data_IF_729690721418
#
_entry.id   IF_729690721418
#
_cell.length_a   1.000
_cell.length_b   1.000
_cell.length_c   1.000
_cell.angle_alpha   90.00
_cell.angle_beta   90.00
_cell.angle_gamma   90.00
#
_symmetry.space_group_name_H-M   'P 1'
#
loop_
_entity.id
_entity.type
_entity.pdbx_description
1 polymer ?
#
# COMPACT_ATOMS: atom_id res chain seq x y z
N UNK A 1 -48.89 -30.45 18.87
CA UNK A 1 -48.09 -30.15 17.69
C UNK A 1 -46.90 -29.20 18.10
N UNK A 2 -45.65 -29.97 17.91
CA UNK A 2 -44.45 -28.59 18.77
C UNK A 2 -43.98 -28.79 17.61
N UNK A 3 -43.96 -27.63 17.12
CA UNK A 3 -42.92 -26.72 15.91
C UNK A 3 -41.21 -26.73 16.60
N UNK A 4 -40.32 -27.96 15.42
CA UNK A 4 -38.90 -27.43 15.87
C UNK A 4 -38.06 -26.60 14.55
N UNK A 5 -37.82 -25.62 15.30
CA UNK A 5 -37.02 -24.59 14.55
C UNK A 5 -35.53 -25.04 14.36
N UNK A 6 -35.49 -25.52 13.48
CA UNK A 6 -33.84 -25.76 12.58
C UNK A 6 -32.76 -24.37 12.93
N UNK A 7 -31.83 -24.69 13.38
CA UNK A 7 -30.96 -23.30 13.68
C UNK A 7 -30.02 -24.02 12.44
N UNK A 8 -30.29 -23.01 11.20
CA UNK A 8 -29.07 -22.74 10.22
C UNK A 8 -27.54 -22.10 10.86
N UNK A 9 -26.47 -23.15 10.59
CA UNK A 9 -25.16 -22.15 11.12
C UNK A 9 -24.55 -21.62 10.19
N UNK A 10 -24.79 -19.86 10.65
CA UNK A 10 -23.72 -18.88 9.65
C UNK A 10 -22.37 -19.12 9.71
N UNK A 11 -22.17 -19.79 8.41
CA UNK A 11 -20.83 -19.90 7.92
C UNK A 11 -20.12 -18.22 8.15
N UNK A 12 -19.18 -17.56 8.86
CA UNK A 12 -18.49 -16.56 8.98
C UNK A 12 -17.41 -16.64 7.74
N UNK A 13 -17.91 -16.28 6.70
CA UNK A 13 -17.20 -15.50 5.49
C UNK A 13 -15.50 -14.48 6.11
N UNK A 14 -14.44 -15.26 6.76
CA UNK A 14 -13.46 -13.91 7.15
C UNK A 14 -12.74 -13.56 5.07
N UNK A 15 -13.56 -12.22 5.85
CA UNK A 15 -13.07 -11.18 4.67
C UNK A 15 -11.54 -10.80 5.13
N UNK A 16 -10.47 -11.57 4.35
CA UNK A 16 -9.10 -10.79 4.43
C UNK A 16 -9.36 -9.38 3.45
N UNK A 17 -9.48 -8.32 4.44
CA UNK A 17 -9.24 -7.09 4.50
C UNK A 17 -7.64 -6.21 3.57
N UNK A 18 -7.20 -7.16 2.29
CA UNK A 18 -5.87 -6.68 1.96
C UNK A 18 -6.64 -4.74 1.71
N UNK A 19 -5.99 -3.93 1.99
CA UNK A 19 -6.19 -2.20 2.39
C UNK A 19 -6.24 -2.06 0.79
N UNK A 20 -6.55 -2.66 -0.27
CA UNK A 20 -7.41 -1.97 -1.41
C UNK A 20 -8.36 -0.40 -1.24
N UNK A 21 -8.15 0.47 -1.11
CA UNK A 21 -9.04 1.82 -0.87
C UNK A 21 -10.28 1.34 -1.12
N UNK A 22 -11.31 1.45 -0.19
CA UNK A 22 -13.19 0.94 -0.59
C UNK A 22 -13.29 2.17 -1.63
N UNK A 23 -12.81 2.01 -2.82
CA UNK A 23 -14.12 2.61 -4.21
C UNK A 23 -15.20 2.56 -3.51
N UNK A 24 -16.13 3.95 -3.41
CA UNK A 24 -16.90 4.07 -2.97
C UNK A 24 -17.70 4.07 -4.13
N UNK A 25 -18.33 3.26 -4.76
CA UNK A 25 -19.31 1.60 -6.06
C UNK A 25 -20.02 2.78 -6.09
N UNK A 26 -20.03 3.97 -7.28
CA UNK A 26 -21.48 4.25 -7.92
C UNK A 26 -21.57 2.79 -8.09
N UNK A 27 -22.89 2.32 -8.50
CA UNK A 27 -23.59 0.69 -9.00
C UNK A 27 -23.47 1.42 -10.65
N UNK A 28 -22.11 1.09 -11.31
CA UNK A 28 -22.10 1.36 -12.35
C UNK A 28 -21.09 -0.32 -12.91
N UNK A 29 -21.46 -1.36 -13.64
CA UNK A 29 -21.04 -2.36 -14.20
C UNK A 29 -19.23 -2.52 -13.37
N UNK A 30 -19.72 -3.53 -12.32
CA UNK A 30 -18.28 -4.40 -12.14
C UNK A 30 -18.01 -4.95 -13.16
N UNK A 31 -17.09 -3.98 -14.19
CA UNK A 31 -16.34 -4.99 -15.33
C UNK A 31 -15.34 -6.35 -14.53
N UNK A 32 -16.21 -6.72 -14.73
CA UNK A 32 -15.41 -8.48 -14.08
C UNK A 32 -14.20 -8.15 -14.81
N UNK A 33 -13.19 -8.60 -13.58
CA UNK A 33 -11.63 -8.23 -14.01
C UNK A 33 -11.60 -9.71 -15.16
N UNK A 34 -10.67 -9.43 -16.10
CA UNK A 34 -10.32 -10.36 -16.74
C UNK A 34 -10.19 -11.80 -16.37
N UNK A 35 -10.43 -12.89 -17.25
CA UNK A 35 -10.30 -14.15 -16.56
C UNK A 35 -8.57 -14.55 -16.32
N UNK A 36 -7.81 -13.78 -17.50
CA UNK A 36 -6.42 -14.04 -17.29
C UNK A 36 -5.70 -13.85 -15.87
N UNK A 37 -6.08 -12.25 -15.64
CA UNK A 37 -6.23 -11.29 -14.41
C UNK A 37 -6.46 -12.25 -13.14
N UNK A 38 -7.34 -12.71 -12.82
CA UNK A 38 -7.72 -13.86 -11.71
C UNK A 38 -7.22 -15.17 -11.77
N UNK A 39 -6.98 -15.94 -12.53
CA UNK A 39 -5.92 -16.31 -12.64
C UNK A 39 -4.45 -16.61 -12.41
N UNK A 40 -4.20 -15.43 -13.30
CA UNK A 40 -2.23 -15.07 -12.58
C UNK A 40 -2.32 -14.69 -11.03
N UNK A 41 -3.51 -14.17 -10.47
CA UNK A 41 -3.36 -13.13 -9.33
C UNK A 41 -3.57 -14.67 -8.31
N UNK A 42 -4.51 -15.89 -8.41
CA UNK A 42 -4.20 -16.92 -7.97
C UNK A 42 -2.69 -17.74 -8.00
N UNK A 43 -2.55 -17.93 -9.09
CA UNK A 43 -1.35 -18.25 -9.33
C UNK A 43 0.10 -17.62 -8.04
N UNK A 44 -0.10 -15.98 -8.18
CA UNK A 44 0.43 -15.46 -7.09
C UNK A 44 0.79 -15.72 -5.70
N UNK A 45 -0.66 -16.17 -5.35
CA UNK A 45 -1.32 -16.66 -3.97
C UNK A 45 -0.73 -17.54 -3.52
N UNK A 46 -0.34 -18.45 -4.43
CA UNK A 46 0.68 -20.01 -4.72
C UNK A 46 1.67 -20.09 -4.34
N UNK A 47 2.57 -18.89 -4.47
CA UNK A 47 3.61 -18.48 -4.77
C UNK A 47 4.77 -18.82 -5.91
N UNK A 48 4.05 -18.92 -6.97
CA UNK A 48 3.66 -19.31 -8.73
C UNK A 48 4.19 -18.11 -9.54
N UNK A 49 5.09 -17.05 -9.15
CA UNK A 49 5.47 -15.76 -9.73
C UNK A 49 5.65 -16.74 -11.63
N UNK A 50 6.68 -17.23 -11.46
CA UNK A 50 7.32 -17.85 -12.76
C UNK A 50 5.63 -17.81 -13.83
N UNK A 51 4.64 -18.91 -13.39
CA UNK A 51 3.44 -19.41 -13.81
C UNK A 51 2.78 -18.10 -14.30
N UNK A 52 2.37 -16.88 -13.91
CA UNK A 52 1.93 -15.86 -13.68
C UNK A 52 2.23 -15.55 -15.01
N UNK A 53 3.42 -15.04 -14.51
CA UNK A 53 4.00 -14.51 -16.06
C UNK A 53 4.32 -15.01 -17.35
N UNK A 54 4.36 -16.27 -17.25
CA UNK A 54 3.69 -17.31 -18.24
C UNK A 54 2.52 -16.90 -19.02
N UNK A 55 1.81 -17.19 -18.16
CA UNK A 55 0.34 -16.70 -18.33
C UNK A 55 -0.05 -15.28 -18.96
N UNK A 56 0.98 -14.79 -18.40
CA UNK A 56 0.30 -13.17 -19.07
C UNK A 56 1.29 -12.92 -20.15
N UNK A 57 2.45 -13.43 -20.62
CA UNK A 57 3.02 -13.30 -22.05
C UNK A 57 2.40 -13.80 -22.54
N UNK A 58 1.72 -15.24 -22.25
CA UNK A 58 0.59 -15.84 -23.35
C UNK A 58 -0.43 -15.18 -24.11
N UNK A 59 -1.43 -14.39 -23.01
CA UNK A 59 -2.21 -13.66 -23.39
C UNK A 59 -1.56 -12.63 -24.13
N UNK A 60 -0.61 -11.36 -23.58
CA UNK A 60 -0.07 -10.78 -24.93
C UNK A 60 0.00 -11.05 -26.14
N UNK A 61 0.81 -12.60 -26.57
CA UNK A 61 0.50 -12.85 -27.66
C UNK A 61 -0.32 -12.96 -28.33
N UNK A 62 -1.59 -13.01 -28.13
CA UNK A 62 -3.02 -12.81 -28.90
C UNK A 62 -3.48 -11.63 -28.69
N UNK A 63 -3.04 -10.76 -27.66
CA UNK A 63 -3.56 -9.20 -26.95
C UNK A 63 -2.72 -8.34 -26.78
N UNK A 64 -1.97 -8.04 -27.77
CA UNK A 64 -0.42 -7.87 -27.69
C UNK A 64 -0.50 -5.94 -27.29
N UNK A 65 -2.16 -5.35 -27.19
CA UNK A 65 -2.14 -3.83 -26.91
C UNK A 65 -3.12 -4.13 -25.47
N UNK A 66 -3.13 -5.27 -24.73
CA UNK A 66 -3.66 -5.12 -23.63
C UNK A 66 -3.38 -4.43 -22.18
N UNK A 67 -3.87 -3.00 -21.83
CA UNK A 67 -3.15 -3.09 -20.93
C UNK A 67 -3.48 -3.35 -19.60
N UNK A 68 -4.30 -4.32 -19.50
CA UNK A 68 -4.60 -5.03 -18.11
C UNK A 68 -3.46 -6.06 -18.42
N UNK A 69 -3.11 -6.58 -19.20
CA UNK A 69 -2.17 -7.38 -19.33
C UNK A 69 -0.48 -7.20 -18.82
N UNK A 70 -0.27 -6.28 -19.90
CA UNK A 70 1.02 -5.67 -19.44
C UNK A 70 0.43 -5.10 -18.19
N UNK A 71 0.23 -4.28 -17.29
CA UNK A 71 0.72 -3.78 -16.11
C UNK A 71 0.65 -5.41 -15.51
N UNK A 72 -0.13 -6.28 -15.24
CA UNK A 72 0.30 -7.42 -14.69
C UNK A 72 1.00 -8.50 -14.67
N UNK A 73 1.73 -8.55 -15.98
CA UNK A 73 2.88 -8.60 -16.46
C UNK A 73 4.39 -8.05 -16.18
N UNK A 74 4.30 -6.75 -15.74
CA UNK A 74 4.92 -5.92 -15.25
C UNK A 74 5.13 -5.59 -13.32
N UNK A 75 4.16 -6.29 -13.08
CA UNK A 75 3.62 -5.98 -11.49
C UNK A 75 4.41 -7.44 -11.25
N UNK A 76 4.37 -8.64 -12.34
CA UNK A 76 5.31 -9.60 -11.16
C UNK A 76 6.59 -9.23 -11.35
N UNK A 77 7.14 -8.96 -12.28
CA UNK A 77 8.53 -8.30 -12.78
C UNK A 77 8.96 -7.96 -11.48
N UNK A 78 8.62 -6.78 -11.03
CA UNK A 78 8.79 -6.00 -9.87
C UNK A 78 8.72 -6.85 -8.64
N UNK A 79 7.85 -7.70 -8.32
CA UNK A 79 7.61 -8.59 -7.62
C UNK A 79 9.09 -9.72 -7.32
N UNK A 80 9.39 -10.40 -8.50
CA UNK A 80 10.66 -10.67 -8.62
C UNK A 80 11.98 -10.16 -8.68
N UNK A 81 12.04 -8.71 -9.09
CA UNK A 81 12.99 -7.65 -8.67
C UNK A 81 13.63 -7.40 -10.05
N UNK A 82 12.72 -7.33 -11.10
CA UNK A 82 13.35 -7.49 -12.56
C UNK A 82 12.63 -5.85 -13.17
N UNK A 83 12.72 -4.85 -12.28
CA UNK A 83 12.35 -3.76 -12.58
C UNK A 83 12.67 -2.95 -13.67
N UNK A 84 13.70 -2.91 -14.29
CA UNK A 84 13.77 -2.51 -15.89
C UNK A 84 13.00 -3.27 -16.56
N UNK A 85 12.96 -4.80 -16.94
CA UNK A 85 11.90 -5.35 -17.60
C UNK A 85 10.49 -5.12 -17.43
N UNK A 86 10.04 -4.69 -16.17
CA UNK A 86 8.43 -4.35 -15.88
C UNK A 86 8.34 -3.24 -16.51
N UNK A 87 9.13 -2.17 -16.19
CA UNK A 87 8.97 -0.88 -16.55
C UNK A 87 8.79 -0.58 -18.25
N UNK A 88 9.46 -2.13 -19.65
CA UNK A 88 9.21 -2.16 -20.17
C UNK A 88 7.49 -2.52 -21.00
N UNK A 89 6.87 -3.17 -19.75
CA UNK A 89 5.83 -3.28 -19.86
C UNK A 89 4.50 -2.17 -19.63
N UNK A 90 5.00 -1.42 -18.73
CA UNK A 90 4.28 -0.17 -18.29
C UNK A 90 4.49 0.64 -19.43
N UNK A 91 5.59 0.94 -19.98
CA UNK A 91 5.67 1.98 -20.62
C UNK A 91 4.98 1.42 -22.30
N UNK A 92 4.78 0.17 -22.65
CA UNK A 92 4.12 -0.29 -23.73
C UNK A 92 2.28 -0.12 -23.22
N UNK A 93 2.14 -0.53 -21.80
CA UNK A 93 0.12 0.02 -21.13
C UNK A 93 0.08 1.36 -21.24
N UNK A 94 1.09 2.44 -20.76
CA UNK A 94 1.15 3.89 -21.39
C UNK A 94 0.84 4.12 -22.39
N UNK A 95 1.50 3.33 -23.69
CA UNK A 95 0.89 3.87 -25.15
C UNK A 95 0.20 3.48 -25.54
N UNK A 96 -0.19 2.20 -25.17
CA UNK A 96 -1.53 1.30 -26.16
C UNK A 96 -2.84 1.76 -25.14
N UNK A 97 -2.63 2.39 -24.12
CA UNK A 97 -3.87 3.11 -23.31
C UNK A 97 -4.87 3.92 -24.13
N UNK A 98 -5.98 3.49 -24.16
CA UNK A 98 -7.02 3.69 -25.21
C UNK A 98 -8.09 5.20 -24.72
N UNK A 99 -7.86 5.44 -23.06
CA UNK A 99 -8.60 6.16 -22.55
C UNK A 99 -7.42 7.28 -21.40
N UNK A 100 -7.92 7.85 -20.60
CA UNK A 100 -7.06 8.54 -19.67
C UNK A 100 -7.18 8.09 -18.88
N UNK A 101 -8.14 7.53 -18.20
CA UNK A 101 -8.35 6.53 -17.33
C UNK A 101 -6.80 5.20 -17.31
N UNK A 102 -7.22 4.41 -18.06
CA UNK A 102 -6.12 3.55 -18.12
C UNK A 102 -5.19 3.80 -18.36
N UNK A 103 -4.65 4.84 -18.79
CA UNK A 103 -3.34 6.02 -18.94
C UNK A 103 -2.90 6.00 -17.88
N UNK A 104 -3.63 6.53 -16.73
CA UNK A 104 -3.69 6.77 -15.50
C UNK A 104 -3.29 5.70 -14.76
N UNK A 105 -3.94 4.24 -15.24
CA UNK A 105 -3.52 3.08 -14.14
C UNK A 105 -2.14 2.64 -14.56
N UNK A 106 -1.43 3.01 -15.83
CA UNK A 106 -0.29 2.27 -16.39
C UNK A 106 0.71 3.10 -15.74
N UNK A 107 0.68 4.18 -15.77
CA UNK A 107 1.65 5.59 -14.84
C UNK A 107 1.02 5.41 -13.64
N UNK A 108 -0.11 5.04 -12.93
CA UNK A 108 0.44 4.46 -11.33
C UNK A 108 1.41 3.10 -11.13
N UNK A 109 1.54 1.78 -12.73
CA UNK A 109 1.74 0.59 -12.23
C UNK A 109 3.65 1.22 -12.63
N UNK A 110 3.50 2.34 -13.80
CA UNK A 110 5.46 2.63 -13.94
C UNK A 110 5.60 3.20 -12.68
N UNK A 111 4.92 4.14 -11.87
CA UNK A 111 5.22 4.89 -10.16
C UNK A 111 5.55 3.94 -9.54
N UNK A 112 4.79 2.43 -9.27
CA UNK A 112 5.12 1.98 -8.11
C UNK A 112 6.59 1.19 -8.41
N UNK A 113 7.08 0.78 -10.02
CA UNK A 113 7.91 0.13 -10.63
C UNK A 113 9.10 0.79 -9.63
N UNK A 114 9.09 2.08 -9.77
CA UNK A 114 10.06 2.91 -9.22
C UNK A 114 10.39 3.10 -7.43
N UNK A 115 8.84 2.70 -6.99
CA UNK A 115 8.91 3.03 -5.76
C UNK A 115 10.00 1.31 -5.18
N UNK A 116 9.30 0.05 -6.20
CA UNK A 116 10.23 -0.72 -5.93
C UNK A 116 12.09 -0.59 -5.80
N UNK A 117 12.13 0.09 -6.09
CA UNK A 117 13.93 0.71 -6.37
C UNK A 117 14.00 2.19 -5.30
N UNK A 118 12.97 2.28 -4.73
CA UNK A 118 13.39 3.56 -3.36
C UNK A 118 13.43 4.88 -4.35
N UNK A 119 12.87 5.02 -5.24
CA UNK A 119 12.99 6.02 -6.26
C UNK A 119 12.19 7.36 -6.07
N UNK A 120 11.89 7.71 -5.29
CA UNK A 120 10.98 8.72 -4.81
C UNK A 120 11.09 9.88 -6.03
N UNK A 121 11.90 10.55 -6.55
CA UNK A 121 11.76 11.64 -7.47
C UNK A 121 11.32 10.96 -8.94
N UNK A 122 11.08 9.64 -9.51
CA UNK A 122 10.72 8.93 -10.28
C UNK A 122 9.22 8.31 -10.04
N UNK A 123 9.07 8.00 -8.75
CA UNK A 123 7.77 7.98 -8.45
C UNK A 123 7.08 9.07 -8.23
N UNK A 124 7.06 10.14 -7.93
CA UNK A 124 6.39 11.33 -7.74
C UNK A 124 6.31 12.06 -9.50
N UNK A 125 7.55 11.60 -10.33
CA UNK A 125 6.93 12.19 -11.55
C UNK A 125 5.97 11.41 -12.75
N UNK A 126 5.70 10.30 -11.97
CA UNK A 126 4.74 9.62 -12.69
C UNK A 126 3.06 9.92 -11.58
N UNK A 127 2.81 9.74 -10.67
CA UNK A 127 2.10 10.25 -9.84
C UNK A 127 1.82 11.09 -10.03
N UNK A 128 2.72 12.46 -10.02
CA UNK A 128 1.92 13.83 -10.82
C UNK A 128 0.98 13.20 -11.83
N UNK A 129 1.59 12.53 -13.30
CA UNK A 129 0.61 12.46 -14.06
C UNK A 129 -1.06 12.10 -13.39
N UNK A 130 -0.70 10.99 -12.98
CA UNK A 130 -2.40 10.11 -12.17
C UNK A 130 -2.89 11.38 -11.38
N UNK A 131 -2.47 12.12 -10.90
CA UNK A 131 -2.62 13.33 -9.88
C UNK A 131 -3.53 14.28 -10.48
N UNK A 132 -3.05 14.98 -11.79
CA UNK A 132 -3.29 15.33 -12.95
C UNK A 132 -4.70 15.18 -13.27
N UNK A 133 -4.84 13.58 -13.67
CA UNK A 133 -6.02 12.95 -14.30
C UNK A 133 -7.11 12.86 -13.03
N UNK A 134 -6.73 12.63 -11.92
CA UNK A 134 -7.98 13.05 -10.87
C UNK A 134 -8.55 14.40 -10.63
N UNK A 135 -7.22 15.53 -10.55
CA UNK A 135 -7.85 16.62 -10.77
C UNK A 135 -8.52 17.20 -12.15
N UNK A 136 -8.59 16.45 -12.94
CA UNK A 136 -9.13 16.74 -14.38
C UNK A 136 -10.96 15.89 -14.30
N UNK A 137 -10.97 15.29 -13.40
CA UNK A 137 -12.30 14.93 -13.29
C UNK A 137 -13.18 14.89 -12.12
N UNK A 138 -12.36 16.20 -11.71
CA UNK A 138 -12.97 16.33 -10.37
C UNK A 138 -13.07 15.19 -9.18
N UNK A 139 -12.10 14.30 -9.10
CA UNK A 139 -12.15 13.42 -8.19
C UNK A 139 -11.15 13.93 -6.94
N UNK A 140 -11.22 14.49 -6.11
CA UNK A 140 -10.60 15.51 -5.09
C UNK A 140 -10.22 13.94 -4.06
N UNK A 141 -11.15 13.10 -3.52
CA UNK A 141 -10.54 12.09 -2.86
C UNK A 141 -9.62 10.78 -3.40
N UNK A 142 -9.81 10.84 -4.68
CA UNK A 142 -8.51 9.87 -5.74
C UNK A 142 -7.34 10.62 -5.93
N UNK A 143 -7.67 11.77 -6.10
CA UNK A 143 -6.66 12.75 -5.90
C UNK A 143 -5.65 13.06 -4.55
N UNK A 144 -6.07 13.09 -4.26
CA UNK A 144 -5.75 12.80 -2.28
C UNK A 144 -4.74 12.11 -1.77
N UNK A 145 -5.84 10.53 -2.34
CA UNK A 145 -5.01 9.34 -2.12
C UNK A 145 -3.29 9.16 -3.20
N UNK A 146 -3.53 9.56 -4.24
CA UNK A 146 -2.69 9.73 -5.19
C UNK A 146 -0.97 10.42 -4.67
N UNK A 147 -1.35 11.31 -3.70
CA UNK A 147 -0.50 12.08 -3.08
C UNK A 147 -0.14 11.55 -1.97
N UNK A 148 -1.18 11.04 -1.33
CA UNK A 148 -0.33 10.08 -0.34
C UNK A 148 0.09 9.19 -0.43
N UNK A 149 0.06 8.10 -1.64
CA UNK A 149 0.46 7.03 -1.87
C UNK A 149 2.34 7.64 -2.46
N UNK A 150 2.86 8.57 -3.22
CA UNK A 150 3.53 9.64 -3.75
C UNK A 150 4.60 9.68 -2.44
N UNK A 151 3.65 10.18 -1.38
CA UNK A 151 4.54 10.97 0.12
C UNK A 151 5.10 9.52 0.80
N UNK A 152 4.02 8.42 0.43
CA UNK A 152 4.84 7.22 1.43
C UNK A 152 5.69 6.71 0.71
N UNK A 153 6.01 6.25 -0.81
CA UNK A 153 7.41 5.91 -1.24
C UNK A 153 8.44 6.77 -1.00
N UNK A 154 8.36 8.36 -0.89
CA UNK A 154 8.93 8.51 -0.11
C UNK A 154 9.72 9.08 1.04
N UNK A 155 8.52 9.01 2.00
CA UNK A 155 8.94 8.88 3.45
C UNK A 155 9.56 7.16 3.48
N UNK A 156 9.76 6.56 2.72
CA UNK A 156 10.71 5.02 3.05
C UNK A 156 11.75 5.20 1.89
N UNK A 157 12.16 5.56 1.35
CA UNK A 157 13.25 5.99 1.12
C UNK A 157 13.77 7.26 1.56
N UNK A 158 13.54 8.01 2.51
CA UNK A 158 14.15 8.74 3.43
C UNK A 158 14.22 10.61 2.78
N UNK A 159 13.67 10.15 1.87
CA UNK A 159 13.23 12.25 1.33
C UNK A 159 11.88 12.41 1.97
N UNK A 160 12.22 13.05 3.37
CA UNK A 160 11.22 13.72 4.23
C UNK A 160 10.48 14.64 3.55
N UNK A 161 11.55 15.73 3.30
CA UNK A 161 11.00 16.86 2.57
C UNK A 161 10.03 16.38 1.63
N UNK A 162 9.58 16.38 0.91
CA UNK A 162 9.37 15.47 -0.60
C UNK A 162 7.64 14.50 -0.17
N UNK A 163 8.21 13.98 0.87
CA UNK A 163 7.01 12.81 2.01
C UNK A 163 6.69 14.11 2.33
N UNK A 164 6.57 15.22 3.07
CA UNK A 164 5.96 16.11 4.06
C UNK A 164 5.12 17.22 3.02
N UNK A 165 6.26 17.61 1.89
CA UNK A 165 4.99 18.12 0.80
C UNK A 165 4.09 17.65 0.21
N UNK A 166 3.66 15.97 -0.18
CA UNK A 166 2.87 15.14 -0.66
C UNK A 166 1.69 15.37 0.29
N UNK A 167 2.15 14.66 1.15
CA UNK A 167 0.90 14.37 2.44
C UNK A 167 0.59 16.09 2.85
N UNK A 168 1.01 17.24 2.60
CA UNK A 168 0.22 17.88 2.78
C UNK A 168 -0.60 18.50 1.70
N UNK A 169 -0.21 18.31 0.35
CA UNK A 169 -1.29 18.46 -1.15
C UNK A 169 -2.38 17.58 -1.00
N UNK A 170 -1.76 15.70 -0.27
CA UNK A 170 -2.91 14.74 -0.15
C UNK A 170 -4.03 15.24 0.65
N UNK A 171 -3.91 16.25 1.67
CA UNK A 171 -4.97 16.27 3.00
C UNK A 171 -5.43 17.80 2.23
N UNK A 172 -4.81 18.86 1.77
CA UNK A 172 -5.36 19.74 1.31
C UNK A 172 -6.81 20.00 0.19
N UNK A 173 -5.69 18.70 -0.66
CA UNK A 173 -6.86 18.13 -1.70
C UNK A 173 -8.06 17.32 -1.12
N UNK A 174 -7.79 16.69 -0.57
CA UNK A 174 -8.73 15.68 -0.05
C UNK A 174 -9.83 16.24 1.07
N UNK A 175 -9.34 17.36 1.28
CA UNK A 175 -10.62 18.72 2.05
C UNK A 175 -11.21 19.25 0.98
N UNK A 176 -11.02 19.20 -0.55
CA UNK A 176 -11.87 20.24 -1.82
C UNK A 176 -13.02 19.50 -1.96
N UNK A 177 -13.22 18.05 -1.76
CA UNK A 177 -14.58 17.89 -1.85
C UNK A 177 -15.71 18.51 -1.63
N UNK A 178 -16.14 18.48 -3.10
CA UNK A 178 -17.98 19.21 -2.80
C UNK A 178 -18.39 18.90 -1.71
N UNK A 179 -19.14 19.44 -0.75
CA UNK A 179 -19.93 18.95 0.78
C UNK A 179 -19.30 18.29 1.42
N UNK A 180 -18.10 17.64 1.47
CA UNK A 180 -17.42 17.22 2.51
C UNK A 180 -18.26 16.79 3.84
N UNK A 181 -18.66 15.64 4.35
CA UNK A 181 -18.91 15.01 5.58
C UNK A 181 -17.69 14.91 6.69
N UNK A 182 -18.50 15.24 7.64
CA UNK A 182 -17.69 15.41 8.82
C UNK A 182 -16.51 13.73 9.07
N UNK A 183 -17.45 12.64 8.47
CA UNK A 183 -16.57 11.67 8.80
C UNK A 183 -15.00 11.49 7.45
N UNK A 184 -15.46 11.92 6.66
CA UNK A 184 -14.48 12.30 5.52
C UNK A 184 -13.60 13.26 5.63
N UNK A 185 -13.87 14.42 6.44
CA UNK A 185 -13.22 15.56 7.12
C UNK A 185 -12.17 14.90 7.72
N UNK A 186 -12.77 14.22 8.96
CA UNK A 186 -11.90 13.17 10.18
C UNK A 186 -10.92 12.56 9.27
N UNK A 187 -11.35 11.27 8.73
CA UNK A 187 -10.27 10.72 7.56
C UNK A 187 -8.75 11.56 7.15
N UNK A 188 -9.19 13.24 6.73
CA UNK A 188 -8.08 13.41 6.08
C UNK A 188 -7.35 14.10 7.13
N UNK A 189 -7.74 14.65 8.43
CA UNK A 189 -7.15 14.92 9.49
C UNK A 189 -6.47 13.75 10.01
N UNK A 190 -7.04 13.10 10.09
CA UNK A 190 -6.28 11.91 10.99
C UNK A 190 -4.98 11.20 9.73
N UNK A 191 -5.56 11.02 8.53
CA UNK A 191 -4.46 10.62 7.68
C UNK A 191 -2.80 11.57 7.93
N UNK A 192 -3.47 13.12 7.98
CA UNK A 192 -2.05 14.16 8.03
C UNK A 192 -1.59 13.78 9.37
N UNK A 193 -2.70 14.04 10.38
CA UNK A 193 -1.87 13.36 11.41
C UNK A 193 -0.31 12.38 12.16
N UNK A 194 -1.39 11.36 11.13
CA UNK A 194 -0.45 10.10 10.81
C UNK A 194 0.74 9.96 10.38
N UNK A 195 0.62 11.20 8.91
CA UNK A 195 2.10 11.07 8.44
C UNK A 195 2.73 12.00 8.94
N UNK A 196 2.46 13.17 9.98
CA UNK A 196 3.33 13.95 10.55
C UNK A 196 3.79 13.27 11.54
N UNK A 197 3.05 12.43 12.31
CA UNK A 197 4.13 11.39 13.43
C UNK A 197 5.25 10.82 12.65
N UNK A 198 4.74 10.13 11.73
CA UNK A 198 6.00 9.29 11.24
C UNK A 198 6.95 10.38 10.50
N UNK A 199 6.60 11.68 9.82
CA UNK A 199 8.09 12.18 9.56
C UNK A 199 8.63 12.62 10.35
N UNK A 200 7.87 13.47 11.91
CA UNK A 200 8.26 13.66 13.07
C UNK A 200 9.58 12.56 13.50
N UNK A 201 9.14 11.45 14.03
CA UNK A 201 9.66 10.05 14.03
C UNK A 201 11.07 9.88 13.32
N UNK A 202 10.86 10.39 11.71
CA UNK A 202 11.82 9.55 11.41
C UNK A 202 13.07 11.00 11.30
N UNK A 203 12.73 12.24 11.59
CA UNK A 203 13.13 13.34 11.97
C UNK A 203 14.16 13.72 13.25
N UNK A 204 13.43 12.54 14.16
CA UNK A 204 14.50 12.57 15.50
C UNK A 204 13.33 13.20 16.12
N UNK A 205 12.29 14.04 16.52
CA UNK A 205 11.77 14.55 17.10
C UNK A 205 10.34 14.16 17.37
N UNK A 206 10.99 13.36 19.16
CA UNK A 206 10.15 12.61 19.55
C UNK A 206 9.04 12.66 20.02
N UNK A 207 8.95 14.23 20.68
CA UNK A 207 7.93 14.76 21.45
C UNK A 207 6.83 15.52 20.22
N UNK A 208 7.27 15.99 19.41
CA UNK A 208 6.33 16.57 17.80
C UNK A 208 5.74 15.20 17.24
N UNK A 209 6.30 13.80 17.27
CA UNK A 209 5.73 12.89 17.16
C UNK A 209 4.48 12.18 17.75
N UNK A 210 5.07 12.07 19.14
CA UNK A 210 4.15 12.18 20.23
C UNK A 210 2.70 13.01 20.47
N UNK A 211 3.13 14.33 19.88
CA UNK A 211 2.05 14.98 20.13
C UNK A 211 1.15 14.88 18.91
N UNK A 212 1.71 14.29 17.48
CA UNK A 212 0.90 13.78 16.46
C UNK A 212 0.27 12.49 16.95
N UNK A 213 1.02 11.42 17.08
CA UNK A 213 0.12 10.29 17.82
C UNK A 213 -1.45 10.76 18.56
N UNK A 214 -0.98 11.55 19.43
CA UNK A 214 -2.11 11.80 20.31
C UNK A 214 -3.03 12.98 20.00
N UNK A 215 -3.14 13.09 18.62
CA UNK A 215 -3.85 14.04 18.26
C UNK A 215 -4.66 13.16 17.11
N UNK A 216 -3.71 12.10 16.88
CA UNK A 216 -4.19 11.40 15.38
C UNK A 216 -5.24 10.70 16.42
N UNK A 217 -5.16 9.68 17.56
CA UNK A 217 -5.85 9.19 18.38
C UNK A 217 -7.18 9.58 18.95
N UNK A 218 -7.00 11.05 19.29
CA UNK A 218 -8.55 11.95 19.70
C UNK A 218 -9.94 11.76 18.65
N UNK A 219 -9.30 11.87 17.11
CA UNK A 219 -9.89 12.30 15.85
C UNK A 219 -10.09 10.55 15.92
N UNK A 220 -9.91 9.78 16.13
CA UNK A 220 -10.71 8.28 15.84
C UNK A 220 -11.66 8.02 17.66
N UNK A 221 -11.20 8.53 18.68
CA UNK A 221 -12.01 8.82 19.78
C UNK A 221 -13.16 9.34 19.25
N UNK A 222 -13.79 10.34 18.41
CA UNK A 222 -14.90 10.77 17.94
C UNK A 222 -15.85 9.80 17.83
N UNK A 223 -14.99 8.42 17.04
CA UNK A 223 -15.79 7.04 16.39
C UNK A 223 -16.65 7.55 15.14
N UNK A 224 -16.07 8.70 14.16
CA UNK A 224 -16.60 8.81 12.88
C UNK A 224 -15.90 7.88 11.75
N UNK A 225 -14.70 7.26 12.10
CA UNK A 225 -13.68 6.59 11.08
C UNK A 225 -13.60 4.72 11.84
N UNK A 226 -14.56 4.09 12.49
CA UNK A 226 -13.75 3.05 13.35
C UNK A 226 -13.16 2.41 12.83
N UNK A 227 -12.82 1.91 11.45
CA UNK A 227 -12.69 1.15 10.92
C UNK A 227 -10.74 1.75 11.09
N UNK A 228 -10.75 2.63 10.86
CA UNK A 228 -9.22 3.79 11.13
C UNK A 228 -8.64 3.66 12.51
N UNK A 229 -9.18 3.17 13.29
CA UNK A 229 -8.70 2.56 14.63
C UNK A 229 -7.73 1.61 14.76
N UNK A 230 -7.54 0.67 13.56
CA UNK A 230 -6.29 -0.32 13.45
C UNK A 230 -5.25 0.00 13.07
N UNK A 231 -5.19 1.25 12.66
CA UNK A 231 -3.63 2.07 12.38
C UNK A 231 -3.49 2.22 13.49
N UNK A 232 -3.59 2.86 14.86
CA UNK A 232 -3.19 3.63 15.31
C UNK A 232 -2.12 2.54 16.01
N UNK A 233 -2.12 1.69 16.37
CA UNK A 233 -0.84 0.37 16.64
C UNK A 233 0.37 0.50 15.78
N UNK A 234 -0.23 0.47 14.70
CA UNK A 234 1.21 0.18 13.36
C UNK A 234 2.15 1.76 14.02
N UNK A 235 0.94 2.96 14.13
CA UNK A 235 1.80 4.33 14.14
C UNK A 235 2.55 4.31 15.67
N UNK A 236 1.88 3.89 16.41
CA UNK A 236 2.51 3.71 18.29
C UNK A 236 3.53 3.62 17.67
N UNK A 237 3.48 2.05 17.12
CA UNK A 237 4.99 1.66 17.16
C UNK A 237 6.51 1.73 15.76
N UNK A 238 5.83 2.13 15.03
CA UNK A 238 6.49 3.37 14.07
C UNK A 238 7.26 4.53 15.04
N UNK A 239 6.48 5.02 15.77
CA UNK A 239 7.33 5.93 16.58
C UNK A 239 8.09 5.30 17.82
N UNK A 240 7.78 4.37 18.07
CA UNK A 240 8.76 3.87 19.39
C UNK A 240 9.92 3.24 18.33
N UNK A 241 9.88 2.47 17.33
CA UNK A 241 10.67 1.88 16.66
C UNK A 241 11.73 3.37 15.99
N UNK A 242 11.32 4.13 15.75
CA UNK A 242 12.28 5.63 15.30
C UNK A 242 13.20 6.51 16.65
N UNK A 243 12.07 5.61 17.55
CA UNK A 243 12.87 6.54 18.99
C UNK A 243 13.87 5.49 20.34
N UNK A 244 13.97 4.34 19.41
CA UNK A 244 15.29 3.45 19.88
C UNK A 244 14.14 2.30 20.85
N UNK A 245 12.84 2.43 20.88
CA UNK A 245 12.44 1.77 22.11
C UNK A 245 11.42 0.53 21.39
N UNK A 246 12.45 -0.28 21.07
CA UNK A 246 12.24 -1.38 20.36
C UNK A 246 11.30 -2.59 21.00
N UNK A 247 10.95 -2.69 22.25
CA UNK A 247 10.48 -3.52 22.87
C UNK A 247 9.04 -2.42 22.88
N UNK A 248 8.66 -1.96 23.38
CA UNK A 248 7.60 -1.06 22.60
C UNK A 248 6.84 -1.27 21.21
N UNK A 249 8.01 -0.53 20.14
CA UNK A 249 7.80 -1.28 19.50
C UNK A 249 7.08 -2.32 18.43
N UNK A 250 7.75 -3.42 19.53
CA UNK A 250 7.44 -4.83 19.17
C UNK A 250 5.94 -5.22 19.33
N UNK A 251 5.63 -4.92 20.62
CA UNK A 251 4.54 -4.63 21.33
C UNK A 251 3.42 -4.09 20.60
N UNK A 252 3.59 -2.72 20.13
CA UNK A 252 2.39 -2.08 19.27
C UNK A 252 2.44 -2.91 18.24
N UNK A 253 3.31 -2.93 16.75
CA UNK A 253 3.33 -3.41 16.14
C UNK A 253 2.68 -5.12 15.69
N UNK A 254 2.86 -6.02 16.84
CA UNK A 254 1.87 -6.76 16.96
C UNK A 254 0.58 -7.12 17.03
N UNK A 255 -0.08 -5.70 17.54
CA UNK A 255 -1.09 -5.22 17.64
C UNK A 255 -2.18 -4.74 16.08
N UNK A 256 -1.14 -4.65 15.36
CA UNK A 256 -1.29 -3.92 14.31
C UNK A 256 -1.70 -4.57 13.06
N UNK A 257 -2.23 -4.55 11.92
CA UNK A 257 -2.02 -5.98 10.71
C UNK A 257 -1.53 -6.50 10.15
N UNK A 258 -1.39 -7.89 10.83
CA UNK A 258 -0.28 -9.03 10.43
C UNK A 258 -0.40 -9.15 9.32
N UNK A 259 -1.60 -9.02 8.10
CA UNK A 259 -1.25 -8.94 6.49
C UNK A 259 -0.40 -7.75 5.82
N UNK A 260 -0.08 -6.80 6.46
CA UNK A 260 0.43 -5.43 5.51
C UNK A 260 2.04 -6.04 5.85
N UNK A 261 2.71 -6.32 4.66
CA UNK A 261 4.15 -6.65 4.25
C UNK A 261 4.65 -5.73 5.29
N UNK A 262 4.33 -4.44 5.56
CA UNK A 262 5.48 -3.57 5.73
C UNK A 262 5.23 -3.35 7.34
N UNK A 263 4.19 -3.75 7.90
CA UNK A 263 4.12 -4.11 8.98
C UNK A 263 5.40 -5.45 9.50
N UNK A 264 5.23 -6.32 8.41
CA UNK A 264 6.11 -7.51 8.91
C UNK A 264 7.17 -7.33 8.80
N UNK A 265 7.68 -6.50 7.74
CA UNK A 265 8.63 -6.01 7.83
C UNK A 265 9.62 -5.20 8.64
N UNK A 266 9.03 -4.28 9.34
CA UNK A 266 9.12 -3.87 10.26
C UNK A 266 9.31 -4.20 12.00
N UNK A 267 8.37 -5.56 12.29
CA UNK A 267 8.68 -6.45 12.96
C UNK A 267 9.78 -7.49 12.82
N UNK A 268 10.46 -7.63 11.70
CA UNK A 268 11.79 -8.20 11.11
C UNK A 268 12.52 -7.82 11.41
N UNK A 269 12.82 -6.29 11.26
CA UNK A 269 13.53 -5.29 11.74
C UNK A 269 13.70 -4.82 13.17
N UNK A 270 12.62 -4.79 13.86
CA UNK A 270 12.56 -4.80 15.34
C UNK A 270 12.98 -6.10 15.75
N UNK A 271 12.98 -6.99 15.61
CA UNK A 271 13.67 -8.36 16.09
C UNK A 271 15.09 -8.01 15.82
N UNK A 272 15.49 -7.74 14.98
CA UNK A 272 17.06 -7.25 14.22
C UNK A 272 17.44 -6.49 15.38
N UNK A 273 17.02 -5.22 16.14
CA UNK A 273 17.42 -4.98 17.03
C UNK A 273 17.04 -5.00 18.09
N UNK A 274 16.90 -6.05 18.34
CA UNK A 274 16.57 -6.73 19.93
C UNK A 274 17.86 -7.62 19.81
N UNK A 275 18.43 -8.06 18.47
CA UNK A 275 19.66 -9.49 18.61
C UNK A 275 18.70 -10.73 18.48
N UNK A 276 16.78 -10.64 18.03
CA UNK A 276 16.78 -12.34 17.98
C UNK A 276 16.26 -12.48 16.30
N UNK A 277 17.41 -12.78 15.75
CA UNK A 277 17.61 -13.23 14.22
C UNK A 277 16.65 -14.11 13.74
N UNK A 278 16.53 -15.06 14.66
CA UNK A 278 15.25 -16.12 14.00
C UNK A 278 14.42 -15.41 13.91
N UNK A 279 13.42 -14.31 14.45
CA UNK A 279 12.53 -14.21 14.50
C UNK A 279 12.52 -13.40 13.51
N UNK A 280 13.98 -12.30 13.24
CA UNK A 280 13.56 -11.07 11.69
C UNK A 280 13.50 -11.82 10.57
N UNK A 281 14.29 -13.42 10.84
CA UNK A 281 14.28 -14.26 9.76
C UNK A 281 12.63 -14.54 9.35
N UNK A 282 11.90 -15.10 9.71
CA UNK A 282 10.60 -15.61 10.10
C UNK A 282 10.04 -14.39 9.80
N UNK A 283 9.86 -13.28 10.25
CA UNK A 283 9.26 -12.08 9.81
C UNK A 283 9.48 -11.41 8.31
N UNK A 284 10.99 -11.43 7.94
CA UNK A 284 11.31 -10.89 6.42
C UNK A 284 11.18 -12.19 5.26
N UNK A 285 10.62 -13.50 5.52
CA UNK A 285 10.09 -14.28 4.79
C UNK A 285 8.31 -14.21 4.86
N UNK A 286 8.16 -13.60 5.37
CA UNK A 286 6.36 -13.82 5.60
C UNK A 286 6.42 -12.24 5.18
N UNK A 287 7.35 -10.77 4.54
CA UNK A 287 6.93 -9.73 4.35
C UNK A 287 7.28 -10.16 2.57
N UNK A 288 8.41 -10.91 2.32
CA UNK A 288 9.37 -11.27 1.07
C UNK A 288 8.24 -12.05 0.77
N UNK A 289 6.82 -12.94 0.39
CA UNK A 289 5.69 -13.00 -0.18
C UNK A 289 4.61 -12.32 -0.55
N UNK A 290 4.78 -11.17 -0.22
CA UNK A 290 3.77 -9.91 -0.72
C UNK A 290 3.43 -10.51 -2.41
N UNK A 291 2.30 -9.90 -2.85
CA UNK A 291 1.90 -10.14 -4.26
C UNK A 291 1.05 -8.43 -4.58
N UNK A 292 1.29 -7.56 -3.69
CA UNK A 292 0.25 -6.52 -4.12
C UNK A 292 1.10 -5.83 -4.73
N UNK A 293 0.90 -5.06 -5.38
CA UNK A 293 1.95 -4.06 -6.24
C UNK A 293 1.17 -2.33 -5.88
N UNK A 294 1.66 -2.51 -4.65
CA UNK A 294 1.38 -0.71 -3.98
C UNK A 294 2.62 -0.34 -2.77
N UNK A 295 2.56 0.45 -2.45
CA UNK A 295 3.63 1.06 -1.52
C UNK A 295 4.35 0.12 -0.41
N UNK A 296 3.20 -0.64 0.49
CA UNK A 296 3.72 -1.71 1.30
C UNK A 296 4.44 -2.86 0.87
N UNK A 297 4.31 -3.31 -0.36
CA UNK A 297 5.27 -4.08 -0.87
C UNK A 297 6.45 -3.31 -1.63
N UNK A 298 6.11 -2.46 -1.99
CA UNK A 298 7.48 -2.12 -2.63
C UNK A 298 8.10 -1.89 -1.82
N UNK A 299 8.36 -1.51 -0.82
CA UNK A 299 9.07 -1.23 0.33
C UNK A 299 9.69 -2.58 1.08
N UNK A 300 8.31 -3.47 1.33
CA UNK A 300 8.99 -4.39 2.12
C UNK A 300 9.72 -5.82 1.19
N UNK A 301 9.40 -6.42 0.08
CA UNK A 301 9.69 -6.66 -0.31
C UNK A 301 11.36 -6.83 -0.97
N UNK A 302 11.55 -6.37 -2.17
CA UNK A 302 13.13 -5.87 -1.87
C UNK A 302 13.84 -5.82 -0.67
N UNK A 303 13.88 -4.85 0.66
CA UNK A 303 14.16 -4.97 1.45
C UNK A 303 14.26 -6.61 2.15
N UNK A 304 12.90 -6.74 2.67
CA UNK A 304 13.06 -8.58 2.99
C UNK A 304 14.30 -9.63 2.15
N UNK A 305 14.19 -9.33 1.09
CA UNK A 305 14.85 -10.20 0.13
C UNK A 305 16.27 -10.10 0.76
N UNK A 306 16.80 -8.43 0.19
CA UNK A 306 17.98 -8.13 0.89
C UNK A 306 18.19 -8.70 2.08
N UNK A 307 17.77 -8.60 3.08
CA UNK A 307 18.10 -8.97 4.88
C UNK A 307 17.83 -10.40 5.34
N UNK A 308 17.61 -11.23 4.01
CA UNK A 308 17.00 -12.70 4.01
C UNK A 308 18.57 -13.19 3.39
N UNK A 309 18.69 -12.35 2.49
CA UNK A 309 20.32 -12.78 1.57
C UNK A 309 21.89 -12.73 2.75
N UNK A 310 21.63 -11.50 3.56
CA UNK A 310 22.60 -11.22 4.56
C UNK A 310 22.74 -11.20 5.50
N UNK A 311 21.47 -12.08 6.34
CA UNK A 311 21.32 -12.43 7.28
C UNK A 311 22.19 -13.78 8.01
N UNK A 312 22.70 -14.17 8.29
CA UNK A 312 23.20 -16.00 8.33
C UNK A 312 22.45 -16.60 9.00
N UNK A 313 22.21 -17.53 8.36
CA UNK A 313 21.22 -18.83 8.95
C UNK A 313 22.00 -19.57 10.07
#
# INVERSE_FOLDING_TARGET
MKATVALIPQTFLVFSASLAPLLAQTPSTQQQQPEFVRQGQQLMREGKLDDALVLYRKTLQTSPYSVPANIAAGSVLDLMGQGEEARKYFAKAIDVADTPERKAMAQRAMSMSYAFEGNCKKTVEYEQHVFDYYGSVRNFFQQGEIADEAARTCIDSGDLDTAYHWYQVGHDTGLKEPEIKPPRQDLWEFRWEHAQARIAARRGNQADAQKHVTTAKKILDKGTNPEQAQFLPYLQGYVAFYAGNYKTALEELLKANQNDPFIQCMIGQTHEKLGDKDKAIEFYHKASTAIAHNPPAAYAVPLAKKKIASLPS
#
